data_IF_689496208777
#
_entry.id   IF_689496208777
#
_cell.length_a   1.000
_cell.length_b   1.000
_cell.length_c   1.000
_cell.angle_alpha   90.00
_cell.angle_beta   90.00
_cell.angle_gamma   90.00
#
_symmetry.space_group_name_H-M   'P 1'
#
loop_
_entity.id
_entity.type
_entity.pdbx_description
1 polymer ?
#
# COMPACT_ATOMS: atom_id res chain seq x y z
N UNK A 1 -3.53 32.06 8.55
CA UNK A 1 -3.08 31.29 9.06
C UNK A 1 -3.64 29.75 9.07
N UNK A 2 -2.90 29.25 8.33
CA UNK A 2 -3.80 27.58 7.82
C UNK A 2 -3.39 26.78 8.87
N UNK A 3 -4.02 26.46 9.67
CA UNK A 3 -3.62 24.96 10.74
C UNK A 3 -3.28 23.95 9.91
N UNK A 4 -1.84 23.82 9.53
CA UNK A 4 -1.51 22.82 9.03
C UNK A 4 -1.67 21.64 10.46
N UNK A 5 -3.05 21.16 10.28
CA UNK A 5 -3.73 19.82 11.19
C UNK A 5 -2.29 18.54 10.57
N UNK A 6 -1.31 17.81 11.42
CA UNK A 6 -1.12 16.82 10.80
C UNK A 6 -2.27 15.48 11.05
N UNK A 7 -2.09 14.80 9.40
CA UNK A 7 -3.01 14.00 9.12
C UNK A 7 -3.11 12.91 10.55
N UNK A 8 -4.32 12.52 11.60
CA UNK A 8 -3.82 11.78 12.73
C UNK A 8 -3.91 10.64 12.13
N UNK A 9 -3.03 9.98 12.43
CA UNK A 9 -2.68 8.15 12.44
C UNK A 9 -3.02 7.34 13.06
N UNK A 10 -3.76 6.85 13.01
CA UNK A 10 -4.32 5.55 13.79
C UNK A 10 -3.61 3.76 13.17
N UNK A 11 -3.62 2.86 14.16
CA UNK A 11 -3.22 1.51 14.02
C UNK A 11 -4.15 0.88 12.83
N UNK A 12 -3.86 -0.15 12.37
CA UNK A 12 -4.99 -0.38 11.49
C UNK A 12 -6.03 -1.51 12.20
N UNK A 13 -5.71 -1.75 13.26
CA UNK A 13 -6.20 -2.80 14.17
C UNK A 13 -7.52 -1.63 15.06
N UNK A 14 -7.13 -0.56 15.02
CA UNK A 14 -8.11 0.25 15.71
C UNK A 14 -9.11 1.29 14.67
N UNK A 15 -8.46 1.28 13.05
CA UNK A 15 -9.56 1.57 12.36
C UNK A 15 -10.60 0.97 12.26
N UNK A 16 -11.83 0.77 12.49
CA UNK A 16 -13.26 0.27 12.15
C UNK A 16 -13.70 0.44 11.04
N UNK A 17 -13.36 0.77 9.90
CA UNK A 17 -14.23 1.16 8.19
C UNK A 17 -13.12 0.36 7.39
N UNK A 18 -14.05 -0.28 6.42
CA UNK A 18 -13.33 -1.39 5.58
C UNK A 18 -12.94 -0.62 4.51
N UNK A 19 -11.43 -0.85 3.86
CA UNK A 19 -11.07 0.23 2.85
C UNK A 19 -11.48 0.33 1.58
N UNK A 20 -12.37 -1.15 1.14
CA UNK A 20 -12.81 -1.24 0.49
C UNK A 20 -11.82 -1.72 -0.99
N UNK A 21 -10.72 -2.44 -0.62
CA UNK A 21 -10.05 -2.91 -1.76
C UNK A 21 -9.71 -4.30 -2.12
N UNK A 22 -10.39 -4.68 -3.49
CA UNK A 22 -10.59 -5.98 -3.96
C UNK A 22 -9.54 -6.08 -5.17
N UNK A 23 -9.58 -7.28 -5.56
CA UNK A 23 -8.71 -8.14 -5.98
C UNK A 23 -8.53 -7.34 -7.57
N UNK A 24 -9.96 -6.99 -8.15
CA UNK A 24 -9.65 -6.41 -9.60
C UNK A 24 -9.24 -4.97 -9.15
N UNK A 25 -8.73 -4.14 -8.35
CA UNK A 25 -8.70 -2.93 -8.16
C UNK A 25 -7.10 -2.96 -7.88
N UNK A 26 -6.78 -4.01 -7.08
CA UNK A 26 -5.09 -3.97 -7.17
C UNK A 26 -4.84 -4.42 -8.72
N UNK A 27 -5.28 -5.28 -9.11
CA UNK A 27 -4.92 -5.88 -10.82
C UNK A 27 -4.85 -4.78 -11.40
N UNK A 28 -5.70 -3.67 -10.98
CA UNK A 28 -6.06 -2.88 -12.28
C UNK A 28 -4.94 -1.32 -12.25
N UNK A 29 -4.45 -1.39 -10.49
CA UNK A 29 -3.61 -0.41 -10.37
C UNK A 29 -2.02 -1.16 -10.85
N UNK A 30 -1.96 -2.00 -10.79
CA UNK A 30 -0.64 -2.91 -10.84
C UNK A 30 -0.44 -3.03 -12.61
N UNK A 31 -1.87 -3.12 -13.33
CA UNK A 31 -1.32 -2.88 -14.98
C UNK A 31 -1.45 -1.91 -15.57
N UNK A 32 -2.12 -0.94 -14.61
CA UNK A 32 -2.19 0.86 -14.78
C UNK A 32 -0.62 1.31 -15.06
N UNK A 33 -0.24 1.12 -14.14
CA UNK A 33 1.31 1.37 -13.53
C UNK A 33 2.19 0.76 -14.58
N UNK A 34 3.13 1.57 -15.48
CA UNK A 34 4.58 1.04 -15.56
C UNK A 34 5.51 1.43 -14.07
N UNK A 35 6.70 0.35 -14.00
CA UNK A 35 7.85 0.57 -13.49
C UNK A 35 8.69 1.44 -13.65
N UNK A 36 9.25 1.65 -13.38
CA UNK A 36 10.50 2.61 -13.28
C UNK A 36 11.51 2.80 -14.96
N UNK A 37 11.17 1.64 -15.83
CA UNK A 37 11.96 1.19 -17.00
C UNK A 37 10.96 1.08 -17.53
N UNK A 38 9.48 1.82 -17.50
CA UNK A 38 9.15 1.80 -18.22
C UNK A 38 7.77 0.13 -18.94
N UNK A 39 8.37 -0.95 -18.17
CA UNK A 39 7.67 -1.87 -18.26
C UNK A 39 6.66 -2.49 -17.24
N UNK A 40 5.68 -3.32 -18.26
CA UNK A 40 4.68 -3.68 -16.93
C UNK A 40 5.18 -4.47 -15.87
N UNK A 41 5.25 -4.43 -14.32
CA UNK A 41 5.41 -5.37 -13.28
C UNK A 41 5.01 -6.14 -13.06
N UNK A 42 4.89 -7.02 -13.79
CA UNK A 42 3.79 -8.41 -13.96
C UNK A 42 4.53 -9.28 -12.76
N UNK A 43 5.37 -9.92 -12.47
CA UNK A 43 5.98 -10.08 -11.22
C UNK A 43 5.66 -9.79 -9.81
N UNK A 44 5.29 -8.03 -9.50
CA UNK A 44 5.13 -7.85 -8.54
C UNK A 44 3.73 -8.48 -7.36
N UNK A 45 2.82 -8.41 -8.29
CA UNK A 45 1.79 -9.08 -7.95
C UNK A 45 2.02 -10.29 -7.07
N UNK A 46 2.53 -11.17 -7.80
CA UNK A 46 3.35 -12.48 -6.96
C UNK A 46 4.03 -12.79 -5.91
N UNK A 47 4.96 -11.38 -6.32
CA UNK A 47 5.66 -11.52 -5.00
C UNK A 47 5.69 -10.94 -3.88
N UNK A 48 4.55 -9.73 -4.05
CA UNK A 48 3.71 -9.38 -3.00
C UNK A 48 3.13 -9.96 -2.61
N UNK A 49 3.05 -11.03 -2.94
CA UNK A 49 1.74 -11.60 -2.10
C UNK A 49 2.36 -13.02 -1.32
N UNK A 50 3.45 -13.22 -1.60
CA UNK A 50 4.84 -14.31 -0.58
C UNK A 50 5.26 -13.69 0.37
N UNK A 51 5.55 -11.57 0.00
CA UNK A 51 6.36 -11.39 1.33
C UNK A 51 4.69 -10.79 1.99
N UNK A 52 3.53 -10.56 1.69
CA UNK A 52 2.57 -10.54 2.91
C UNK A 52 2.13 -12.07 3.44
N UNK A 53 2.45 -12.85 2.80
CA UNK A 53 1.87 -14.47 3.89
C UNK A 53 3.22 -14.34 4.20
N UNK A 54 4.61 -14.24 4.42
CA UNK A 54 5.74 -14.52 4.84
C UNK A 54 5.66 -13.26 6.11
N UNK A 55 4.65 -12.41 6.02
CA UNK A 55 4.57 -11.30 7.03
C UNK A 55 5.98 -10.37 7.45
N UNK A 56 6.24 -10.18 6.23
CA UNK A 56 7.03 -8.98 6.17
C UNK A 56 6.39 -7.80 6.15
N UNK A 57 5.14 -7.63 6.29
CA UNK A 57 4.80 -6.04 6.33
C UNK A 57 3.85 -6.45 7.77
N UNK A 58 4.10 -4.59 8.47
CA UNK A 58 3.92 -4.50 9.52
C UNK A 58 4.03 -2.87 9.96
N UNK A 59 3.52 -2.65 11.13
CA UNK A 59 3.14 -1.21 11.34
C UNK A 59 1.80 -0.36 10.17
N UNK A 60 1.14 -1.20 9.89
CA UNK A 60 0.36 -0.39 9.09
C UNK A 60 -0.20 0.60 10.22
N UNK A 61 -0.51 1.62 9.23
CA UNK A 61 -1.07 2.95 9.99
C UNK A 61 -2.06 3.41 8.83
N UNK A 62 -3.08 4.24 9.63
CA UNK A 62 -4.16 4.52 8.78
C UNK A 62 -4.54 6.01 9.31
N UNK A 63 -3.86 6.88 7.89
CA UNK A 63 -4.93 8.18 8.36
C UNK A 63 -6.08 8.69 7.06
N UNK A 64 -7.09 9.64 7.73
CA UNK A 64 -7.91 9.86 6.89
C UNK A 64 -8.00 11.39 6.63
N UNK A 65 -8.31 11.37 5.39
CA UNK A 65 -8.08 13.27 4.38
C UNK A 65 -8.83 13.59 3.79
N UNK A 66 -10.24 14.01 4.23
CA UNK A 66 -10.97 14.26 3.56
C UNK A 66 -11.65 13.13 2.56
N UNK A 67 -11.52 12.98 1.24
CA UNK A 67 -12.02 12.03 0.50
C UNK A 67 -10.88 10.78 0.30
N UNK A 68 -9.48 10.76 0.61
CA UNK A 68 -8.64 10.05 0.61
C UNK A 68 -8.17 9.30 2.13
N UNK A 69 -7.57 8.58 2.13
CA UNK A 69 -7.28 7.36 3.33
C UNK A 69 -5.56 7.40 2.68
N UNK A 70 -4.36 7.55 3.53
CA UNK A 70 -3.23 7.44 3.30
C UNK A 70 -2.62 6.68 4.76
N UNK A 71 -2.74 5.10 3.82
CA UNK A 71 -2.05 4.39 4.30
C UNK A 71 0.16 4.16 4.64
N UNK A 72 0.43 4.38 5.98
CA UNK A 72 1.84 3.97 5.89
C UNK A 72 2.16 2.31 6.46
N UNK A 73 3.24 1.71 5.78
CA UNK A 73 3.26 0.71 6.54
C UNK A 73 4.69 0.34 6.59
N UNK A 74 5.49 -0.68 7.43
CA UNK A 74 6.79 -0.70 7.31
C UNK A 74 6.87 -2.49 6.44
N UNK A 75 7.88 -1.99 5.52
CA UNK A 75 8.01 -3.94 5.25
C UNK A 75 9.81 -4.34 5.31
N UNK A 76 10.16 -5.58 6.08
CA UNK A 76 11.16 -5.87 5.84
C UNK A 76 11.86 -6.33 4.56
N UNK A 77 13.01 -6.39 4.78
CA UNK A 77 13.95 -6.81 3.14
C UNK A 77 14.03 -8.43 3.36
N UNK A 78 13.74 -8.84 2.68
CA UNK A 78 14.05 -10.17 2.48
C UNK A 78 15.20 -11.25 2.96
N UNK A 79 16.49 -10.44 2.20
CA UNK A 79 17.52 -11.05 2.64
C UNK A 79 18.39 -10.07 3.72
N UNK A 80 17.88 -8.85 3.75
CA UNK A 80 18.65 -8.16 5.45
C UNK A 80 17.99 -7.75 6.21
N UNK A 81 17.67 -8.38 6.72
CA UNK A 81 16.95 -8.06 8.06
C UNK A 81 17.06 -6.60 8.61
N UNK A 82 17.99 -6.07 8.31
CA UNK A 82 18.19 -4.78 9.02
C UNK A 82 17.70 -3.77 8.04
N UNK A 83 17.39 -3.97 6.82
CA UNK A 83 16.73 -2.90 5.93
C UNK A 83 15.40 -3.11 5.91
N UNK A 84 14.32 -1.97 6.31
CA UNK A 84 13.37 -1.58 6.17
C UNK A 84 13.05 -0.59 5.16
N UNK A 85 12.11 -1.12 4.39
CA UNK A 85 11.39 0.07 3.49
C UNK A 85 9.86 0.64 3.83
N UNK A 86 9.85 1.89 4.08
CA UNK A 86 8.81 2.29 4.49
C UNK A 86 7.81 2.37 3.14
N UNK A 87 6.30 2.18 3.08
CA UNK A 87 5.39 1.95 2.12
C UNK A 87 4.47 3.07 2.38
N UNK A 88 3.85 3.89 1.37
CA UNK A 88 2.80 4.67 1.19
C UNK A 88 1.88 4.01 0.07
N UNK A 89 0.72 4.12 0.48
CA UNK A 89 -0.59 3.85 -0.23
C UNK A 89 -1.66 4.94 0.09
N UNK A 90 -2.25 5.41 -1.01
CA UNK A 90 -3.15 6.11 -1.03
C UNK A 90 -4.42 5.69 -2.01
N UNK A 91 -5.63 5.38 -1.11
CA UNK A 91 -6.90 5.09 -1.52
C UNK A 91 -8.09 6.21 -1.41
N UNK A 92 -9.09 6.19 -2.30
CA UNK A 92 -10.07 6.88 -2.58
C UNK A 92 -11.20 6.41 -1.43
N UNK A 93 -11.70 7.34 -0.74
CA UNK A 93 -12.60 6.96 -0.42
C UNK A 93 -14.32 7.03 -0.99
N UNK A 94 -15.02 7.72 -1.85
CA UNK A 94 -15.67 8.04 -2.48
C UNK A 94 -15.81 7.33 -3.56
N UNK A 95 -15.06 6.49 -4.21
CA UNK A 95 -14.98 5.48 -5.17
C UNK A 95 -14.46 3.80 -4.44
N UNK A 96 -15.35 2.80 -4.15
CA UNK A 96 -14.44 1.62 -3.76
C UNK A 96 -13.89 0.88 -4.41
N UNK A 97 -12.80 0.90 -3.63
CA UNK A 97 -11.42 -0.03 -4.60
C UNK A 97 -10.47 0.72 -5.55
N UNK A 98 -10.52 2.12 -5.14
CA UNK A 98 -9.61 3.33 -5.91
C UNK A 98 -8.27 3.34 -5.27
N UNK A 99 -7.30 2.69 -6.27
CA UNK A 99 -5.70 3.00 -5.24
C UNK A 99 -5.27 4.22 -6.22
N UNK A 100 -4.86 5.25 -5.20
CA UNK A 100 -4.92 6.57 -6.15
C UNK A 100 -3.24 6.72 -6.26
N UNK A 101 -2.40 6.14 -5.74
CA UNK A 101 -0.89 6.38 -5.40
C UNK A 101 -0.79 5.32 -4.58
N UNK A 102 0.70 4.81 -5.16
CA UNK A 102 1.48 4.18 -3.94
C UNK A 102 3.22 4.25 -4.17
N UNK A 103 3.98 4.78 -3.40
CA UNK A 103 5.49 4.93 -2.70
C UNK A 103 5.99 4.17 -1.96
N UNK A 104 6.77 3.73 -2.38
CA UNK A 104 7.81 2.98 -1.71
C UNK A 104 9.20 3.24 -1.86
N UNK A 105 10.50 3.34 -0.50
CA UNK A 105 11.66 3.50 -0.44
C UNK A 105 12.50 3.03 -1.55
N UNK A 106 12.07 1.80 -1.86
CA UNK A 106 13.18 0.94 -2.70
C UNK A 106 12.88 1.22 -4.19
N UNK A 107 14.41 0.69 -4.66
CA UNK A 107 14.80 1.34 -5.99
C UNK A 107 13.75 1.08 -6.99
N UNK A 108 12.97 0.18 -6.80
CA UNK A 108 11.19 -0.68 -8.22
C UNK A 108 10.36 0.27 -7.53
N UNK A 109 10.43 0.90 -6.50
CA UNK A 109 9.10 2.20 -5.95
C UNK A 109 9.37 3.68 -5.78
N UNK A 110 10.40 4.20 -6.42
CA UNK A 110 10.76 5.44 -6.33
C UNK A 110 9.80 5.94 -7.22
N UNK A 111 8.98 7.22 -6.54
CA UNK A 111 7.89 8.14 -7.20
C UNK A 111 6.22 7.33 -6.41
N UNK A 112 5.61 8.24 -7.37
CA UNK A 112 3.81 8.85 -6.62
C UNK A 112 3.32 7.25 -6.90
N UNK A 113 3.87 6.82 -8.42
CA UNK A 113 2.57 5.43 -8.70
C UNK A 113 4.03 3.95 -8.87
N UNK A 114 3.87 3.57 -7.93
CA UNK A 114 5.06 2.37 -7.31
C UNK A 114 4.15 1.55 -7.39
N UNK A 115 4.76 0.08 -8.70
CA UNK A 115 4.23 -0.55 -8.42
C UNK A 115 5.35 -1.74 -8.29
N UNK A 116 5.71 -1.49 -6.95
CA UNK A 116 6.49 -2.74 -6.54
C UNK A 116 6.19 -3.81 -5.63
N UNK A 117 7.02 -4.89 -6.07
CA UNK A 117 6.39 -5.91 -4.69
C UNK A 117 5.99 -5.83 -3.59
N UNK A 118 6.53 -4.28 -2.57
CA UNK A 118 6.49 -3.84 -1.38
C UNK A 118 4.64 -3.71 -1.27
N UNK A 119 5.07 -2.52 -2.06
CA UNK A 119 3.17 -2.03 -2.42
C UNK A 119 2.53 -2.81 -2.48
N UNK A 120 2.71 -3.99 -3.38
CA UNK A 120 1.79 -5.15 -3.77
C UNK A 120 1.18 -6.12 -2.33
N UNK A 121 2.38 -6.52 -1.35
CA UNK A 121 2.10 -6.87 -0.38
C UNK A 121 1.20 -5.86 0.58
N UNK A 122 1.19 -4.08 0.86
CA UNK A 122 0.17 -3.38 1.39
C UNK A 122 -0.57 -3.99 0.99
N UNK A 123 -1.30 -3.84 -0.46
CA UNK A 123 -2.47 -4.29 -1.21
C UNK A 123 -3.01 -5.30 -0.43
N UNK A 124 -2.34 -6.41 -0.57
CA UNK A 124 -2.95 -7.61 -0.05
C UNK A 124 -3.01 -7.68 1.44
N UNK A 125 -2.26 -7.16 1.95
CA UNK A 125 -2.46 -6.89 3.68
C UNK A 125 -4.04 -6.17 4.08
N UNK A 126 -4.27 -5.03 2.62
CA UNK A 126 -5.50 -4.47 3.71
C UNK A 126 -6.75 -5.40 2.83
N UNK A 127 -6.75 -6.28 1.78
CA UNK A 127 -7.65 -6.91 1.28
C UNK A 127 -7.98 -8.32 2.45
N UNK A 128 -7.06 -8.69 2.76
CA UNK A 128 -7.08 -9.58 4.16
C UNK A 128 -7.78 -8.91 5.15
N UNK A 129 -7.68 -7.74 5.43
CA UNK A 129 -7.77 -7.17 6.90
C UNK A 129 -9.35 -6.78 6.52
N UNK A 130 -9.83 -6.54 5.20
CA UNK A 130 -11.14 -6.40 4.79
C UNK A 130 -11.87 -7.20 4.90
N UNK A 131 -11.51 -8.40 4.77
CA UNK A 131 -12.12 -9.86 4.38
C UNK A 131 -12.15 -11.01 5.78
N UNK A 132 -11.53 -10.60 7.07
CA UNK A 132 -11.61 -10.98 8.30
C UNK A 132 -12.64 -9.82 9.21
N UNK A 133 -13.18 -9.36 8.85
CA UNK A 133 -14.41 -8.06 10.13
C UNK A 133 -15.31 -8.71 9.21
#
# INVERSE_FOLDING_TARGET
>A
MSSSSSPDFVSIIDYKRPFNVDLGSITEYFSSVLASDGALNRGALKSGSLLFKDHFIYNITVARQYIERTILAKCRAQMKKSITYEIKLIINTNRPSDILEGSCQCVAGSGDHAACKHVAALSFALLDYDNKK
#
